data_IF_048615440087
#
_entry.id   IF_048615440087
#
_cell.length_a   1.000
_cell.length_b   1.000
_cell.length_c   1.000
_cell.angle_alpha   90.00
_cell.angle_beta   90.00
_cell.angle_gamma   90.00
#
_symmetry.space_group_name_H-M   'P 1'
#
loop_
_entity.id
_entity.type
_entity.pdbx_description
1 polymer ?
#
# COMPACT_ATOMS: atom_id res chain seq x y z
N UNK A 1 8.47 -14.32 9.70
CA UNK A 1 9.03 -12.79 9.69
C UNK A 1 8.27 -11.69 10.33
N UNK A 2 8.11 -12.28 11.88
CA UNK A 2 6.92 -11.38 12.20
C UNK A 2 7.35 -9.82 12.21
N UNK A 3 7.33 -8.63 11.90
CA UNK A 3 7.54 -7.13 11.98
C UNK A 3 6.22 -6.31 12.66
N UNK A 4 6.61 -5.86 13.42
CA UNK A 4 5.88 -4.32 14.13
C UNK A 4 5.60 -3.81 13.40
N UNK A 5 4.30 -2.89 13.30
CA UNK A 5 3.56 -1.76 12.35
C UNK A 5 4.24 -0.89 12.30
N UNK A 6 5.10 -0.30 13.48
CA UNK A 6 5.88 0.47 13.48
C UNK A 6 6.92 0.54 12.88
N UNK A 7 7.59 -0.47 13.22
CA UNK A 7 9.30 -0.63 12.61
C UNK A 7 8.70 -1.06 11.13
N UNK A 8 8.06 -1.62 10.47
CA UNK A 8 8.06 -1.98 9.23
C UNK A 8 7.39 -0.49 8.17
N UNK A 9 6.60 0.53 8.92
CA UNK A 9 6.63 1.40 8.60
C UNK A 9 7.72 2.43 8.35
N UNK A 10 8.71 2.32 9.66
CA UNK A 10 9.58 3.41 9.38
C UNK A 10 10.94 2.84 8.28
N UNK A 11 10.59 1.69 7.56
CA UNK A 11 11.53 1.19 6.59
C UNK A 11 10.82 1.33 5.18
N UNK A 12 9.74 2.03 5.38
CA UNK A 12 9.03 2.26 4.00
C UNK A 12 9.89 3.81 3.39
N UNK A 13 9.79 4.23 2.24
CA UNK A 13 10.12 6.00 1.79
C UNK A 13 9.58 6.96 2.36
N UNK A 14 9.65 7.80 3.13
CA UNK A 14 9.08 9.21 3.09
C UNK A 14 7.91 8.89 4.65
N UNK A 15 8.74 7.56 5.36
CA UNK A 15 7.94 7.34 6.75
C UNK A 15 8.52 7.69 7.98
N UNK A 16 9.20 8.41 8.07
CA UNK A 16 9.57 8.73 9.68
C UNK A 16 8.36 8.53 10.63
N UNK A 17 9.38 8.70 11.59
CA UNK A 17 8.55 8.23 13.02
C UNK A 17 7.90 9.66 12.99
N UNK A 18 8.51 10.85 13.18
CA UNK A 18 7.71 12.28 12.95
C UNK A 18 6.28 11.98 12.29
N UNK A 19 6.58 11.62 10.78
CA UNK A 19 5.65 11.68 9.55
C UNK A 19 4.24 10.33 10.49
N UNK A 20 4.65 9.14 10.93
CA UNK A 20 4.12 8.54 11.57
C UNK A 20 2.99 8.98 12.40
N UNK A 21 3.56 9.50 13.55
CA UNK A 21 3.39 9.70 14.60
C UNK A 21 2.04 11.36 14.39
N UNK A 22 2.60 12.27 13.55
CA UNK A 22 2.05 13.38 13.17
C UNK A 22 0.68 13.52 11.81
N UNK A 23 0.82 12.60 11.14
CA UNK A 23 -0.02 12.40 10.11
C UNK A 23 -0.74 11.27 9.99
N UNK A 24 -0.18 10.27 10.22
CA UNK A 24 -1.30 8.83 10.09
C UNK A 24 -2.29 9.13 11.45
N UNK A 25 -3.04 9.18 11.18
CA UNK A 25 -4.28 9.34 12.22
C UNK A 25 -5.48 7.64 11.96
N UNK A 26 -5.65 7.10 11.40
CA UNK A 26 -6.46 5.78 11.05
C UNK A 26 -5.10 4.81 10.44
N UNK A 27 -5.14 3.32 11.47
CA UNK A 27 -4.29 2.11 10.46
C UNK A 27 -5.66 1.34 10.95
N UNK A 28 -5.80 0.56 9.37
CA UNK A 28 -6.35 -0.79 9.61
C UNK A 28 -5.56 -1.70 9.52
N UNK A 29 -5.63 -3.01 10.20
CA UNK A 29 -4.97 -4.32 9.92
C UNK A 29 -6.24 -5.28 9.51
N UNK A 30 -5.70 -5.86 8.46
CA UNK A 30 -6.93 -6.99 7.61
C UNK A 30 -8.16 -6.22 8.07
N UNK A 31 -8.60 -4.79 7.78
CA UNK A 31 -10.02 -4.26 7.98
C UNK A 31 -10.65 -4.06 9.41
N UNK A 32 -9.51 -4.27 10.55
CA UNK A 32 -9.56 -4.14 12.06
C UNK A 32 -9.02 -2.66 12.70
N UNK A 33 -9.52 -1.57 12.51
CA UNK A 33 -9.01 -0.38 13.33
C UNK A 33 -7.90 -0.44 14.44
N UNK A 34 -6.61 -0.20 14.41
CA UNK A 34 -5.63 -0.71 15.50
C UNK A 34 -5.19 0.78 15.50
N UNK A 35 -4.56 1.05 16.97
CA UNK A 35 -3.82 1.85 17.27
C UNK A 35 -2.65 1.95 18.38
N UNK A 36 -2.20 0.40 18.17
CA UNK A 36 -0.68 0.28 18.67
C UNK A 36 -0.27 -0.12 17.43
N UNK A 37 1.30 0.76 17.51
CA UNK A 37 1.91 0.44 16.92
C UNK A 37 3.05 -0.89 16.85
N UNK A 38 3.18 -1.30 18.19
CA UNK A 38 4.00 -2.21 18.54
C UNK A 38 3.21 -3.94 18.11
N UNK A 39 2.01 -3.61 17.40
CA UNK A 39 1.39 -4.61 16.95
C UNK A 39 2.37 -5.42 16.15
N UNK A 40 2.16 -6.85 15.77
CA UNK A 40 3.07 -7.51 14.82
C UNK A 40 2.19 -7.91 13.49
N UNK A 41 2.69 -7.39 12.20
CA UNK A 41 1.69 -7.90 11.29
C UNK A 41 2.33 -9.41 11.05
N UNK A 42 1.11 -9.97 11.02
CA UNK A 42 1.40 -11.50 11.02
C UNK A 42 -0.09 -12.18 9.95
N UNK A 43 0.30 -13.28 9.55
CA UNK A 43 -0.67 -14.08 8.79
C UNK A 43 0.20 -13.94 7.31
N UNK A 44 -1.16 -14.72 6.17
CA UNK A 44 -1.02 -14.76 4.74
C UNK A 44 -1.74 -13.56 3.98
N UNK A 45 -0.40 -12.94 3.33
CA UNK A 45 -0.75 -11.71 2.78
C UNK A 45 -1.71 -10.27 3.76
N UNK A 46 -1.10 -9.81 4.69
CA UNK A 46 -1.79 -8.92 5.88
C UNK A 46 -1.55 -7.30 4.61
N UNK A 47 -2.87 -7.34 5.41
CA UNK A 47 -3.29 -5.59 4.31
C UNK A 47 -3.31 -4.16 5.69
N UNK A 48 -2.34 -3.81 5.56
CA UNK A 48 -2.72 -2.43 6.14
C UNK A 48 -3.14 -1.23 5.02
N UNK A 49 -3.85 -1.04 5.66
CA UNK A 49 -4.36 0.35 5.42
C UNK A 49 -4.10 1.76 6.18
N UNK A 50 -3.19 2.36 5.51
CA UNK A 50 -3.13 4.21 6.45
C UNK A 50 -3.99 5.15 5.42
N UNK A 51 -4.53 6.26 6.40
CA UNK A 51 -5.22 7.15 6.35
C UNK A 51 -4.83 8.68 7.12
N UNK A 52 -4.51 9.79 6.67
CA UNK A 52 -4.80 10.65 7.43
C UNK A 52 -5.96 10.75 7.94
N UNK A 53 -6.32 12.19 8.22
CA UNK A 53 -7.69 13.04 9.01
C UNK A 53 -8.56 12.38 7.81
N UNK A 54 -9.79 11.54 8.58
CA UNK A 54 -10.96 11.03 7.79
C UNK A 54 -12.17 12.14 8.47
N UNK A 55 -12.79 12.74 7.52
CA UNK A 55 -13.99 13.56 7.63
C UNK A 55 -15.08 12.78 8.53
N UNK A 56 -16.02 13.29 9.18
CA UNK A 56 -17.23 13.05 9.50
C UNK A 56 -17.23 12.16 10.68
N UNK A 57 -18.12 10.82 10.94
CA UNK A 57 -18.72 9.98 11.82
C UNK A 57 -17.42 9.11 11.93
N UNK A 58 -16.80 8.53 10.06
CA UNK A 58 -16.11 7.53 9.98
C UNK A 58 -14.18 8.16 10.66
N UNK A 59 -14.09 9.42 10.52
CA UNK A 59 -13.29 9.91 10.94
C UNK A 59 -13.47 10.16 12.98
N UNK A 60 -14.49 10.54 13.54
CA UNK A 60 -15.17 10.61 14.39
C UNK A 60 -14.34 9.30 15.54
N UNK A 61 -14.71 7.90 14.83
CA UNK A 61 -14.57 6.86 15.43
C UNK A 61 -13.19 6.04 15.43
N UNK A 62 -13.18 6.16 14.34
CA UNK A 62 -11.88 5.11 13.56
C UNK A 62 -10.06 5.78 13.65
N UNK A 63 -10.52 7.18 13.79
CA UNK A 63 -8.73 7.99 14.23
C UNK A 63 -8.48 7.88 15.49
N UNK A 64 -6.79 7.37 15.40
CA UNK A 64 -6.20 6.66 16.64
C UNK A 64 -6.48 7.59 17.94
N UNK A 65 -6.51 6.71 19.07
CA UNK A 65 -6.87 7.41 20.58
C UNK A 65 -8.32 8.25 20.54
N UNK A 66 -9.35 7.65 19.81
CA UNK A 66 -10.91 8.49 19.25
C UNK A 66 -11.87 8.21 20.60
N UNK A 67 -11.92 8.87 21.49
CA UNK A 67 -13.04 8.30 22.72
C UNK A 67 -14.21 7.71 22.16
N UNK A 68 -14.58 7.72 20.87
CA UNK A 68 -15.49 6.88 20.44
C UNK A 68 -14.87 5.55 19.87
N UNK A 69 -13.98 5.45 20.42
CA UNK A 69 -13.37 3.92 19.70
C UNK A 69 -14.37 2.96 20.33
N UNK A 70 -14.96 2.76 21.49
CA UNK A 70 -15.78 1.89 21.57
C UNK A 70 -17.01 1.21 20.45
N UNK A 71 -17.28 2.10 19.27
CA UNK A 71 -18.22 2.23 17.80
C UNK A 71 -17.60 1.19 16.97
N UNK A 72 -16.12 0.97 17.26
CA UNK A 72 -15.29 0.29 16.20
C UNK A 72 -16.02 -1.18 16.33
N UNK A 73 -16.27 -1.76 14.92
CA UNK A 73 -16.43 -3.08 14.49
C UNK A 73 -15.14 -3.92 14.77
N UNK A 74 -14.97 -4.98 15.53
CA UNK A 74 -13.73 -5.13 15.60
C UNK A 74 -14.06 -6.74 14.93
N UNK A 75 -13.22 -6.69 13.95
CA UNK A 75 -13.22 -8.36 12.97
C UNK A 75 -12.91 -9.56 13.61
N UNK A 76 -13.69 -10.37 14.07
CA UNK A 76 -13.18 -11.72 14.23
C UNK A 76 -11.41 -11.89 13.95
N UNK A 77 -10.26 -12.06 15.08
CA UNK A 77 -9.09 -12.08 14.69
C UNK A 77 -9.30 -13.86 14.32
N UNK A 78 -8.88 -14.20 13.02
CA UNK A 78 -8.77 -15.43 12.50
C UNK A 78 -7.60 -16.11 13.26
N UNK A 79 -7.29 -17.63 13.72
CA UNK A 79 -6.65 -17.89 14.45
C UNK A 79 -5.20 -18.37 12.90
N UNK A 80 -4.06 -17.84 13.10
CA UNK A 80 -3.47 -17.36 12.13
C UNK A 80 -2.29 -18.62 12.16
N UNK A 81 -2.13 -19.47 11.31
CA UNK A 81 -0.98 -20.87 11.99
C UNK A 81 0.12 -20.04 11.23
N UNK A 82 1.18 -19.89 12.36
CA UNK A 82 2.45 -19.65 12.42
C UNK A 82 3.13 -20.72 11.15
N UNK A 83 3.11 -20.07 10.29
CA UNK A 83 4.34 -20.05 9.11
C UNK A 83 5.80 -19.46 9.35
N UNK A 84 6.48 -20.67 9.23
CA UNK A 84 8.07 -19.35 9.10
C UNK A 84 8.09 -19.38 7.68
N UNK A 85 7.90 -18.31 7.18
CA UNK A 85 8.27 -17.79 5.60
C UNK A 85 9.03 -16.78 6.41
N UNK A 86 10.18 -17.07 5.69
CA UNK A 86 11.42 -16.02 5.91
C UNK A 86 11.19 -14.67 4.65
N UNK A 87 9.57 -14.28 4.08
CA UNK A 87 9.84 -12.96 3.64
C UNK A 87 8.08 -12.59 4.13
N UNK A 88 7.25 -11.87 4.11
CA UNK A 88 6.18 -10.56 4.50
C UNK A 88 5.92 -10.29 3.22
N UNK A 89 5.07 -10.34 2.65
CA UNK A 89 4.41 -9.28 1.85
C UNK A 89 3.28 -8.90 2.06
N UNK A 90 3.03 -7.53 2.62
CA UNK A 90 1.98 -6.53 3.11
C UNK A 90 1.82 -5.73 1.98
N UNK A 91 0.17 -6.20 1.41
CA UNK A 91 -0.48 -5.02 0.80
C UNK A 91 -0.74 -3.75 1.40
N UNK A 92 0.16 -2.70 1.27
CA UNK A 92 -0.57 -1.58 1.44
C UNK A 92 -1.52 -0.79 0.91
N UNK A 93 -2.42 0.03 1.68
CA UNK A 93 -3.67 0.36 1.31
C UNK A 93 -3.29 2.44 1.43
N UNK A 94 -2.85 3.29 0.87
CA UNK A 94 -2.68 4.78 1.33
C UNK A 94 -4.03 5.28 0.77
N UNK A 95 -4.70 5.77 2.07
CA UNK A 95 -5.50 6.70 1.50
C UNK A 95 -5.21 8.69 1.68
N UNK A 96 -6.12 9.56 1.04
CA UNK A 96 -6.55 10.74 1.32
C UNK A 96 -4.94 11.55 1.01
N UNK A 97 -4.43 12.05 1.91
CA UNK A 97 -3.34 12.88 1.49
C UNK A 97 -1.78 12.07 1.66
N UNK A 98 -2.02 11.06 2.59
CA UNK A 98 -0.85 10.29 2.27
C UNK A 98 -0.76 9.49 1.14
N UNK A 99 -1.70 8.89 0.23
CA UNK A 99 -1.61 8.60 -1.16
C UNK A 99 -0.98 9.37 -1.85
N UNK A 100 -1.02 11.02 -2.26
CA UNK A 100 -0.35 11.96 -2.32
C UNK A 100 1.11 12.35 -1.92
N UNK A 101 1.10 12.46 -0.50
CA UNK A 101 2.31 12.63 -0.29
C UNK A 101 3.33 11.83 -0.40
N UNK A 102 3.43 10.28 0.24
CA UNK A 102 3.79 9.37 -0.29
C UNK A 102 3.72 7.73 -1.76
N UNK A 103 2.96 7.79 -2.30
CA UNK A 103 2.84 6.95 -3.20
C UNK A 103 3.48 7.19 -4.45
N UNK A 104 4.30 8.16 -4.47
CA UNK A 104 5.62 8.61 -5.67
C UNK A 104 6.63 7.77 -5.03
N UNK A 105 6.93 8.10 -4.23
CA UNK A 105 8.29 7.68 -3.43
C UNK A 105 8.29 5.82 -2.97
N UNK A 106 7.26 5.31 -2.77
CA UNK A 106 7.01 3.86 -2.85
C UNK A 106 7.04 3.20 -4.61
N UNK A 107 6.02 3.69 -5.20
CA UNK A 107 6.54 3.70 -6.61
C UNK A 107 8.00 3.40 -7.35
N UNK A 108 8.92 4.85 -7.26
CA UNK A 108 9.75 4.33 -7.46
C UNK A 108 11.09 3.83 -6.81
N UNK A 109 10.51 3.30 -5.72
CA UNK A 109 11.59 2.40 -5.01
C UNK A 109 10.82 0.36 -5.67
N UNK A 110 10.09 1.08 -6.16
CA UNK A 110 9.30 -0.72 -6.57
C UNK A 110 8.56 -1.45 -5.29
N UNK A 111 7.16 -1.83 -6.22
CA UNK A 111 6.62 -2.42 -5.46
C UNK A 111 5.67 -3.61 -6.42
N UNK A 112 5.58 -4.84 -5.28
CA UNK A 112 4.68 -6.06 -6.58
C UNK A 112 3.07 -5.53 -6.66
N UNK A 113 3.03 -5.61 -7.92
CA UNK A 113 1.30 -5.30 -8.07
C UNK A 113 0.63 -6.44 -8.91
N UNK A 114 -0.38 -6.50 -8.85
CA UNK A 114 -1.42 -7.29 -9.44
C UNK A 114 -1.68 -6.72 -10.71
N UNK A 115 -1.25 -8.11 -12.21
CA UNK A 115 -1.43 -7.56 -13.41
C UNK A 115 -2.80 -7.07 -13.76
N UNK A 116 -3.56 -7.73 -13.98
CA UNK A 116 -4.91 -7.42 -13.88
C UNK A 116 -5.25 -6.46 -13.85
N UNK A 117 -4.70 -6.05 -12.16
CA UNK A 117 -5.50 -4.75 -11.72
C UNK A 117 -4.45 -3.23 -12.05
N UNK A 118 -3.17 -3.36 -12.49
CA UNK A 118 -2.60 -2.50 -13.81
C UNK A 118 -2.97 -2.45 -14.88
N UNK A 119 -3.24 -3.48 -15.20
CA UNK A 119 -3.82 -3.09 -17.21
C UNK A 119 -5.14 -2.89 -16.96
N UNK A 120 -6.10 -2.97 -16.11
CA UNK A 120 -7.69 -2.79 -15.69
C UNK A 120 -7.34 -0.96 -15.38
N UNK A 121 -6.66 -0.46 -14.65
CA UNK A 121 -6.27 1.40 -14.01
C UNK A 121 -5.67 1.94 -15.49
N UNK A 122 -4.86 1.42 -16.38
CA UNK A 122 -4.34 2.22 -17.56
C UNK A 122 -5.26 1.95 -18.76
N UNK A 123 -6.18 0.71 -18.65
CA UNK A 123 -7.33 0.99 -19.92
C UNK A 123 -8.23 1.74 -19.50
N UNK A 124 -8.33 2.45 -18.19
CA UNK A 124 -9.46 3.56 -17.81
C UNK A 124 -8.85 5.14 -17.60
N UNK A 125 -7.62 4.96 -18.05
CA UNK A 125 -7.10 6.68 -18.03
C UNK A 125 -5.85 6.56 -19.59
N UNK A 126 -6.85 6.92 -20.34
CA UNK A 126 -6.07 7.47 -21.37
C UNK A 126 -5.03 8.70 -21.28
N UNK A 127 -5.68 9.72 -20.86
CA UNK A 127 -4.55 10.87 -20.69
C UNK A 127 -3.19 10.40 -20.01
N UNK A 128 -3.30 9.50 -18.68
CA UNK A 128 -2.14 8.69 -18.26
C UNK A 128 -0.87 8.27 -19.06
N UNK A 129 -1.74 7.27 -20.04
CA UNK A 129 -1.26 6.56 -21.12
C UNK A 129 -0.44 7.73 -22.01
N UNK A 130 -0.71 8.83 -22.36
CA UNK A 130 -0.68 9.59 -23.29
C UNK A 130 0.51 10.33 -22.05
N UNK A 131 1.22 10.20 -21.39
CA UNK A 131 2.37 10.50 -20.21
C UNK A 131 3.26 9.92 -20.31
N UNK A 132 3.07 8.16 -20.84
CA UNK A 132 3.95 6.95 -20.30
C UNK A 132 5.29 7.35 -21.99
N UNK A 133 6.61 7.59 -21.49
CA UNK A 133 7.48 8.03 -22.36
C UNK A 133 8.45 6.78 -23.16
N UNK A 134 8.18 5.81 -21.91
CA UNK A 134 9.04 4.82 -21.90
C UNK A 134 8.66 3.44 -21.01
N UNK A 135 8.71 2.30 -21.39
CA UNK A 135 8.15 0.79 -20.67
C UNK A 135 9.27 -0.21 -20.84
N UNK A 136 9.89 -0.45 -19.85
CA UNK A 136 11.07 -1.58 -19.57
C UNK A 136 10.43 -2.81 -18.89
N UNK A 137 10.78 -3.98 -19.45
CA UNK A 137 10.06 -5.17 -18.87
C UNK A 137 10.86 -5.87 -19.10
N UNK A 138 11.93 -6.57 -17.99
CA UNK A 138 12.76 -7.08 -17.73
C UNK A 138 14.55 -6.92 -18.52
N UNK A 139 14.34 -5.77 -18.48
CA UNK A 139 15.34 -4.91 -19.86
C UNK A 139 14.89 -4.88 -21.14
N UNK A 140 14.15 -4.95 -21.81
CA UNK A 140 13.35 -4.58 -22.98
C UNK A 140 12.59 -3.66 -22.87
N UNK A 141 12.61 -2.43 -23.84
CA UNK A 141 11.65 -1.51 -23.90
C UNK A 141 10.82 -2.06 -24.35
N UNK A 142 9.43 -2.13 -24.23
CA UNK A 142 8.06 -2.45 -25.08
C UNK A 142 7.27 -1.38 -24.89
N UNK A 143 6.50 -1.16 -26.21
CA UNK A 143 5.71 0.01 -26.74
C UNK A 143 4.56 -0.43 -25.95
N UNK A 144 3.88 0.62 -25.16
CA UNK A 144 2.21 0.27 -24.43
C UNK A 144 1.62 -0.05 -25.51
N UNK A 145 1.22 -0.20 -26.61
CA UNK A 145 0.64 -0.96 -27.29
C UNK A 145 0.53 -2.93 -27.18
N UNK A 146 1.77 -2.99 -26.53
CA UNK A 146 2.00 -4.69 -26.47
C UNK A 146 2.23 -4.99 -25.21
N UNK A 147 1.68 -3.78 -24.27
CA UNK A 147 2.11 -4.32 -23.01
C UNK A 147 1.43 -5.35 -21.89
N UNK A 148 0.25 -5.45 -22.71
CA UNK A 148 -0.98 -6.38 -22.33
C UNK A 148 -0.65 -7.85 -22.72
N UNK A 149 0.63 -7.83 -23.53
CA UNK A 149 1.19 -9.56 -24.53
C UNK A 149 1.77 -9.54 -23.82
N UNK A 150 3.02 -8.46 -23.66
CA UNK A 150 4.42 -9.04 -22.70
C UNK A 150 4.03 -9.30 -21.40
N UNK A 151 2.88 -8.87 -20.71
CA UNK A 151 2.36 -9.64 -19.30
C UNK A 151 1.90 -10.59 -19.07
N UNK A 152 1.20 -11.57 -20.65
CA UNK A 152 0.82 -12.74 -20.85
C UNK A 152 1.11 -13.27 -20.06
N UNK A 153 0.10 -13.68 -18.60
CA UNK A 153 0.88 -14.71 -17.73
C UNK A 153 1.48 -14.77 -16.55
N UNK A 154 1.74 -13.57 -16.19
CA UNK A 154 2.22 -12.79 -15.15
C UNK A 154 0.85 -12.54 -14.08
N UNK A 155 0.95 -12.97 -13.06
CA UNK A 155 -0.01 -12.60 -12.18
C UNK A 155 0.21 -11.53 -11.52
N UNK A 156 1.37 -11.43 -10.81
CA UNK A 156 2.22 -10.06 -10.51
C UNK A 156 3.36 -9.78 -11.39
N UNK A 157 3.45 -8.57 -11.03
CA UNK A 157 4.73 -7.50 -11.51
C UNK A 157 5.27 -6.91 -10.28
N UNK A 158 6.60 -6.56 -10.12
CA UNK A 158 7.44 -5.54 -9.79
C UNK A 158 7.28 -4.00 -10.65
N UNK A 159 6.36 -3.29 -10.19
CA UNK A 159 6.10 -2.07 -10.87
C UNK A 159 7.43 -0.92 -10.43
N UNK A 160 8.19 -0.38 -10.59
CA UNK A 160 8.64 0.86 -11.04
C UNK A 160 8.71 1.85 -11.67
N UNK A 161 8.44 2.82 -11.00
CA UNK A 161 8.25 4.52 -11.86
C UNK A 161 9.43 4.77 -11.68
N UNK A 162 10.04 5.47 -12.97
CA UNK A 162 10.92 6.55 -12.80
C UNK A 162 10.53 7.86 -13.50
N UNK A 163 10.73 8.74 -12.57
CA UNK A 163 10.34 10.61 -13.25
C UNK A 163 11.32 10.90 -13.74
N UNK A 164 11.19 11.47 -15.21
CA UNK A 164 12.44 12.44 -15.14
C UNK A 164 12.14 13.69 -15.05
N UNK A 165 12.95 14.60 -14.43
CA UNK A 165 12.92 15.59 -13.65
C UNK A 165 14.20 16.42 -14.99
N UNK A 166 13.02 17.21 -15.38
CA UNK A 166 13.37 18.07 -16.36
C UNK A 166 14.36 19.28 -15.34
#
# INVERSE_FOLDING_TARGET
MNTEIGFFLCQLPGFSPEYIQATIETIFLNGTPVDDLNLHITGEHPVLALSAAMPGLAGAIFRKNSIHAALRTRTAVQPQTDREENTLTVTLKLFNSIAKERGEDLLQTGIELSTPKLLTFLSKRSGLCENITDIEIDKNTVPLTNLSDSLAGCQTINLKIITSND
#
